data_IF_593547788390
#
_entry.id   IF_593547788390
#
_cell.length_a   1.000
_cell.length_b   1.000
_cell.length_c   1.000
_cell.angle_alpha   90.00
_cell.angle_beta   90.00
_cell.angle_gamma   90.00
#
_symmetry.space_group_name_H-M   'P 1'
#
loop_
_entity.id
_entity.type
_entity.pdbx_description
1 polymer ?
#
# COMPACT_ATOMS: atom_id res chain seq x y z
N UNK A 1 5.37 -8.36 -15.47
CA UNK A 1 4.93 -8.41 -14.28
C UNK A 1 3.08 -8.37 -14.83
N UNK A 2 1.93 -8.92 -14.04
CA UNK A 2 0.60 -8.38 -14.68
C UNK A 2 -0.60 -8.69 -13.11
N UNK A 3 -0.69 -8.08 -13.08
CA UNK A 3 -2.22 -8.32 -12.16
C UNK A 3 -3.47 -8.50 -12.88
N UNK A 4 -4.09 -9.88 -11.87
CA UNK A 4 -5.09 -10.73 -12.79
C UNK A 4 -6.24 -10.48 -11.51
N UNK A 5 -7.18 -9.90 -11.93
CA UNK A 5 -8.35 -10.17 -10.86
C UNK A 5 -9.85 -10.32 -11.79
N UNK A 6 -9.74 -12.04 -11.69
CA UNK A 6 -10.75 -12.84 -12.22
C UNK A 6 -12.50 -12.88 -11.36
N UNK A 7 -13.62 -12.69 -11.70
CA UNK A 7 -14.74 -12.87 -10.86
C UNK A 7 -15.05 -12.49 -9.54
N UNK A 8 -13.68 -11.39 -8.94
CA UNK A 8 -13.97 -11.22 -7.62
C UNK A 8 -15.27 -10.44 -6.73
N UNK A 9 -15.48 -11.25 -5.79
CA UNK A 9 -16.46 -11.09 -4.97
C UNK A 9 -15.75 -11.12 -2.97
N UNK A 10 -15.82 -9.94 -2.53
CA UNK A 10 -16.03 -9.78 -1.28
C UNK A 10 -17.13 -9.79 -0.19
N UNK A 11 -17.34 -10.37 0.95
CA UNK A 11 -18.56 -10.13 1.65
C UNK A 11 -17.68 -9.58 2.77
N UNK A 12 -18.52 -9.21 4.07
CA UNK A 12 -18.05 -8.46 5.03
C UNK A 12 -18.88 -8.89 6.42
N UNK A 13 -18.80 -10.15 6.85
CA UNK A 13 -20.07 -11.24 7.59
C UNK A 13 -21.06 -11.32 6.71
N UNK A 14 -22.17 -11.45 6.85
CA UNK A 14 -23.15 -11.85 6.03
C UNK A 14 -23.36 -10.61 4.58
N UNK A 15 -23.06 -9.35 4.54
CA UNK A 15 -23.22 -8.65 3.92
C UNK A 15 -21.94 -8.83 2.43
N UNK A 16 -22.69 -8.81 1.15
CA UNK A 16 -21.69 -9.10 -0.11
C UNK A 16 -21.53 -7.08 -0.64
N UNK A 17 -20.52 -7.07 -0.76
CA UNK A 17 -19.87 -5.63 -0.55
C UNK A 17 -19.32 -5.25 -2.20
N UNK A 18 -19.27 -6.52 -3.14
CA UNK A 18 -18.95 -6.54 -4.72
C UNK A 18 -19.05 -7.60 -5.36
N UNK A 19 -19.30 -7.98 -6.28
CA UNK A 19 -19.07 -9.56 -7.25
C UNK A 19 -18.63 -8.98 -8.04
N UNK A 20 -18.15 -10.20 -8.76
CA UNK A 20 -18.19 -10.38 -10.97
C UNK A 20 -17.29 -8.63 -11.23
N UNK A 21 -16.40 -8.35 -10.11
CA UNK A 21 -15.06 -7.44 -10.30
C UNK A 21 -14.00 -8.46 -11.79
N UNK A 22 -13.78 -8.05 -12.51
CA UNK A 22 -12.62 -8.55 -13.63
C UNK A 22 -11.74 -7.02 -13.96
N UNK A 23 -10.33 -6.99 -13.66
CA UNK A 23 -9.50 -6.49 -14.35
C UNK A 23 -8.20 -6.37 -14.37
N UNK A 24 -7.04 -6.35 -15.26
CA UNK A 24 -5.82 -6.38 -15.30
C UNK A 24 -5.12 -5.38 -15.72
N UNK A 25 -3.78 -5.39 -15.12
CA UNK A 25 -2.85 -4.20 -14.88
C UNK A 25 -1.56 -5.05 -14.97
N UNK A 26 -1.11 -4.20 -16.24
CA UNK A 26 0.20 -4.39 -16.58
C UNK A 26 1.27 -3.44 -15.95
N UNK A 27 2.87 -4.04 -15.94
CA UNK A 27 3.55 -3.24 -15.34
C UNK A 27 3.70 -2.20 -16.48
N UNK A 28 3.72 -0.99 -15.60
CA UNK A 28 3.87 0.53 -16.36
C UNK A 28 2.72 1.25 -16.12
N UNK A 29 1.68 0.08 -16.21
CA UNK A 29 0.19 0.84 -16.11
C UNK A 29 -0.70 1.34 -14.63
N UNK A 30 -1.39 2.01 -14.82
CA UNK A 30 -1.70 2.88 -13.79
C UNK A 30 -3.57 2.57 -13.95
N UNK A 31 -4.15 1.99 -12.90
CA UNK A 31 -5.62 2.11 -12.78
C UNK A 31 -6.11 2.50 -11.39
N UNK A 32 -7.17 3.47 -11.82
CA UNK A 32 -7.98 4.31 -10.75
C UNK A 32 -9.16 3.81 -10.51
N UNK A 33 -9.35 3.44 -9.05
CA UNK A 33 -10.46 3.22 -8.84
C UNK A 33 -11.19 3.96 -8.29
N UNK A 34 -12.90 4.57 -8.93
CA UNK A 34 -13.41 5.58 -8.13
C UNK A 34 -14.76 5.21 -8.04
N UNK A 35 -16.15 6.15 -7.86
CA UNK A 35 -16.73 5.92 -7.11
C UNK A 35 -17.73 6.01 -5.67
N UNK A 36 -18.81 6.08 -5.25
CA UNK A 36 -19.27 6.66 -3.82
C UNK A 36 -18.43 6.11 -2.88
N UNK A 37 -18.57 6.79 -1.46
CA UNK A 37 -18.11 6.02 -0.27
C UNK A 37 -19.14 4.77 0.10
N UNK A 38 -18.49 4.04 0.54
CA UNK A 38 -18.69 2.10 0.71
C UNK A 38 -19.27 1.94 -0.68
N UNK A 39 -18.80 2.52 -1.73
CA UNK A 39 -18.66 1.63 -2.98
C UNK A 39 -17.95 -0.20 -3.10
N UNK A 40 -16.73 0.05 -1.74
CA UNK A 40 -15.63 -1.46 -1.40
C UNK A 40 -14.54 -1.12 -2.08
N UNK A 41 -14.19 0.38 -2.68
CA UNK A 41 -12.97 0.74 -2.77
C UNK A 41 -11.56 0.08 -2.45
N UNK A 42 -11.73 0.56 -1.09
CA UNK A 42 -10.34 0.25 -0.12
C UNK A 42 -10.47 -1.26 0.24
N UNK A 43 -11.85 -2.11 0.02
CA UNK A 43 -12.02 -3.39 0.12
C UNK A 43 -11.74 -4.24 -0.75
N UNK A 44 -11.31 -3.27 -2.53
CA UNK A 44 -11.07 -4.04 -3.40
C UNK A 44 -9.66 -3.75 -3.26
N UNK A 45 -8.96 -3.09 -2.91
CA UNK A 45 -7.42 -3.02 -2.73
C UNK A 45 -6.92 -3.57 -1.59
N UNK A 46 -7.23 -3.54 -0.41
CA UNK A 46 -7.01 -5.08 0.96
C UNK A 46 -6.96 -6.29 0.00
N UNK A 47 -8.54 -6.44 -0.81
CA UNK A 47 -8.23 -7.72 -1.35
C UNK A 47 -6.85 -8.02 -2.23
N UNK A 48 -6.59 -7.21 -3.34
CA UNK A 48 -5.57 -7.30 -3.96
C UNK A 48 -4.38 -7.14 -3.37
N UNK A 49 -3.90 -6.59 -2.43
CA UNK A 49 -3.09 -6.46 -1.21
C UNK A 49 -3.14 -7.93 0.18
N UNK A 50 -3.91 -8.68 -0.68
CA UNK A 50 -3.56 -10.23 0.18
C UNK A 50 -4.52 -9.96 1.96
N UNK A 51 -4.55 -8.84 2.09
CA UNK A 51 -5.65 -8.83 3.22
C UNK A 51 -6.77 -9.20 3.55
N UNK A 52 -7.46 -9.29 2.54
CA UNK A 52 -8.67 -10.05 2.82
C UNK A 52 -9.34 -11.39 1.55
N UNK A 53 -9.38 -12.51 2.10
CA UNK A 53 -9.69 -13.41 1.39
C UNK A 53 -10.97 -13.65 0.55
N UNK A 54 -10.66 -13.70 -0.61
CA UNK A 54 -11.71 -13.30 -2.14
C UNK A 54 -13.56 -14.45 -1.58
N UNK A 55 -14.55 -14.04 -1.63
CA UNK A 55 -15.66 -14.94 -1.50
C UNK A 55 -15.59 -15.85 -2.73
N UNK A 56 -15.52 -15.12 -3.41
CA UNK A 56 -15.52 -15.93 -5.03
C UNK A 56 -14.46 -15.22 -6.09
N UNK A 57 -14.05 -15.62 -6.71
CA UNK A 57 -13.17 -15.75 -8.34
C UNK A 57 -11.47 -15.30 -7.40
N UNK A 58 -10.54 -14.91 -8.30
CA UNK A 58 -9.34 -14.89 -8.03
C UNK A 58 -8.19 -13.94 -8.14
N UNK A 59 -7.07 -13.90 -7.41
CA UNK A 59 -6.43 -12.34 -7.91
C UNK A 59 -5.49 -13.38 -7.84
N UNK A 60 -4.65 -12.97 -9.18
CA UNK A 60 -2.86 -13.93 -9.34
C UNK A 60 -1.83 -12.64 -9.51
N UNK A 61 -0.70 -12.87 -9.79
CA UNK A 61 0.45 -12.15 -10.11
C UNK A 61 0.84 -12.52 -11.14
N UNK A 62 1.09 -12.67 -12.52
CA UNK A 62 1.62 -13.32 -13.60
C UNK A 62 2.79 -12.87 -13.93
N UNK A 63 4.44 -13.51 -13.71
CA UNK A 63 5.22 -13.12 -13.96
C UNK A 63 5.64 -12.35 -13.30
N UNK A 64 5.33 -12.85 -11.77
CA UNK A 64 6.31 -12.14 -10.83
C UNK A 64 7.10 -12.86 -9.94
N UNK A 65 7.59 -14.21 -10.44
CA UNK A 65 8.93 -15.26 -9.99
C UNK A 65 8.13 -15.73 -8.25
N UNK A 66 8.72 -15.76 -7.67
CA UNK A 66 8.06 -17.28 -6.61
C UNK A 66 7.90 -16.03 -5.55
N UNK A 67 6.98 -16.54 -4.33
CA UNK A 67 5.85 -15.92 -3.31
C UNK A 67 4.37 -15.64 -4.05
N UNK A 68 3.71 -15.24 -2.79
CA UNK A 68 2.57 -14.87 -2.90
C UNK A 68 2.45 -13.37 -3.10
N UNK A 69 1.12 -12.89 -3.56
CA UNK A 69 0.73 -11.37 -4.09
C UNK A 69 1.54 -10.75 -3.23
N UNK A 70 1.28 -10.68 -1.70
CA UNK A 70 1.64 -9.94 -0.65
C UNK A 70 3.35 -9.99 -0.07
N UNK A 71 3.76 -10.24 -0.86
CA UNK A 71 5.41 -10.34 -1.47
C UNK A 71 5.88 -9.38 -2.39
N UNK A 72 4.83 -8.82 -3.28
CA UNK A 72 5.36 -8.06 -4.21
C UNK A 72 4.28 -6.93 -4.28
N UNK A 73 3.74 -6.19 -3.38
CA UNK A 73 3.04 -5.20 -2.98
C UNK A 73 3.19 -4.71 -1.70
N UNK A 74 3.29 -3.14 -2.20
CA UNK A 74 3.12 -2.41 -1.37
C UNK A 74 1.69 -2.06 -0.98
N UNK A 75 1.59 -1.81 0.46
CA UNK A 75 -0.13 -1.38 0.85
C UNK A 75 0.28 0.15 1.52
N UNK A 76 -0.60 0.85 0.54
CA UNK A 76 -0.37 2.17 1.75
C UNK A 76 -1.76 2.43 1.96
N UNK A 77 -2.23 2.48 2.88
CA UNK A 77 -3.36 2.70 3.43
C UNK A 77 -3.52 4.41 3.95
N UNK A 78 -5.22 4.01 4.17
CA UNK A 78 -5.38 5.71 4.76
C UNK A 78 -4.75 6.03 6.11
N UNK A 79 -4.31 4.91 7.31
CA UNK A 79 -3.30 5.50 8.17
C UNK A 79 -1.85 5.21 7.10
N UNK A 80 -0.89 6.04 7.64
CA UNK A 80 0.13 6.00 7.56
C UNK A 80 1.36 5.23 7.78
N UNK A 81 0.55 4.01 8.82
CA UNK A 81 1.67 3.43 9.22
C UNK A 81 2.96 3.87 9.81
N UNK A 82 3.11 5.38 10.76
CA UNK A 82 3.97 6.08 11.13
C UNK A 82 3.39 5.76 13.11
N UNK A 83 4.74 5.52 13.43
CA UNK A 83 5.14 5.77 15.35
C UNK A 83 4.65 6.94 15.40
N UNK A 84 3.61 7.68 16.42
CA UNK A 84 3.98 8.67 16.49
C UNK A 84 5.05 9.18 17.53
N UNK A 85 5.43 8.42 18.40
CA UNK A 85 6.41 8.25 19.25
C UNK A 85 8.13 8.41 18.68
N UNK A 86 8.17 8.07 17.76
CA UNK A 86 9.34 7.96 17.01
C UNK A 86 9.69 8.72 15.92
N UNK A 87 10.97 8.86 15.68
CA UNK A 87 11.44 10.19 14.91
C UNK A 87 11.10 9.68 13.41
N UNK A 88 10.89 10.51 12.27
CA UNK A 88 11.19 10.20 11.01
C UNK A 88 12.07 9.30 10.94
N UNK A 89 13.12 9.38 11.06
CA UNK A 89 14.12 8.47 10.65
C UNK A 89 14.32 6.72 11.59
N UNK A 90 13.54 6.93 12.89
CA UNK A 90 13.39 6.00 13.04
C UNK A 90 12.31 4.70 12.40
N UNK A 91 11.07 5.56 11.96
CA UNK A 91 10.37 4.94 11.47
C UNK A 91 10.80 4.36 9.93
N UNK A 92 11.62 4.90 9.57
CA UNK A 92 11.77 4.72 7.88
C UNK A 92 13.06 4.18 7.92
N UNK A 93 14.11 3.62 8.68
CA UNK A 93 14.47 2.83 9.11
C UNK A 93 14.20 1.41 9.61
N UNK A 94 13.85 1.52 10.15
CA UNK A 94 12.51 -0.03 10.49
C UNK A 94 11.94 -0.26 9.05
N UNK A 95 11.29 0.68 8.57
CA UNK A 95 11.04 0.12 7.24
C UNK A 95 12.17 -0.69 6.18
N UNK A 96 13.16 -0.11 5.98
CA UNK A 96 14.47 -0.37 4.95
C UNK A 96 14.68 -1.53 5.75
N UNK A 97 14.82 -1.67 7.05
CA UNK A 97 14.98 -2.99 7.34
C UNK A 97 14.39 -3.81 7.31
N UNK A 98 13.28 -4.06 7.86
CA UNK A 98 11.91 -4.83 7.45
C UNK A 98 11.70 -5.21 5.97
N UNK A 99 12.02 -4.11 5.47
CA UNK A 99 11.88 -4.72 3.27
C UNK A 99 13.57 -5.27 2.94
N UNK A 100 14.60 -5.52 3.91
CA UNK A 100 15.73 -5.70 3.55
C UNK A 100 16.22 -4.85 1.91
N UNK A 101 15.38 -3.57 1.77
CA UNK A 101 15.74 -2.93 0.90
C UNK A 101 15.06 -1.55 0.40
N UNK A 102 16.16 -0.86 0.14
CA UNK A 102 15.52 0.78 0.40
C UNK A 102 16.31 1.61 -0.03
N UNK A 103 16.05 2.56 -0.46
CA UNK A 103 17.22 3.97 -0.82
C UNK A 103 17.66 4.10 0.70
N UNK A 104 18.73 5.11 0.85
CA UNK A 104 19.26 5.92 2.43
C UNK A 104 18.29 6.46 2.65
N UNK A 105 18.04 7.02 3.91
CA UNK A 105 16.81 7.57 4.24
C UNK A 105 16.87 9.07 4.08
N UNK A 106 18.41 9.45 4.58
CA UNK A 106 18.69 10.92 4.19
C UNK A 106 17.97 11.72 2.64
N UNK A 107 18.55 10.23 1.73
CA UNK A 107 18.46 10.47 0.10
C UNK A 107 17.12 10.26 -0.05
N UNK A 108 15.65 9.44 0.64
CA UNK A 108 14.44 9.36 0.29
C UNK A 108 13.83 10.55 1.30
N UNK A 109 14.25 11.38 2.00
CA UNK A 109 13.57 12.44 2.44
C UNK A 109 14.00 13.58 1.64
N UNK A 110 15.45 13.89 1.35
CA UNK A 110 15.68 14.80 0.25
C UNK A 110 14.73 14.77 -1.03
N UNK A 111 14.68 14.09 -1.53
CA UNK A 111 13.28 13.60 -2.67
C UNK A 111 11.81 14.63 -2.71
N UNK A 112 11.76 14.08 -1.20
CA UNK A 112 9.97 14.55 -1.27
C UNK A 112 10.36 15.69 -0.18
N UNK A 113 11.55 16.35 -0.01
CA UNK A 113 11.70 17.61 0.50
C UNK A 113 11.73 17.76 1.84
N UNK A 114 11.81 17.26 2.94
CA UNK A 114 11.40 16.77 4.18
C UNK A 114 12.49 16.53 5.19
N UNK A 115 13.72 16.52 4.60
CA UNK A 115 15.14 15.97 5.27
C UNK A 115 15.27 16.82 6.46
N UNK A 116 14.52 18.29 6.22
CA UNK A 116 14.64 18.86 8.25
C UNK A 116 13.45 18.10 8.90
N UNK A 117 13.35 17.53 8.69
CA UNK A 117 12.10 16.74 9.82
C UNK A 117 12.56 15.33 10.53
N UNK A 118 13.87 15.18 10.00
CA UNK A 118 14.82 13.93 10.12
C UNK A 118 14.13 13.29 11.91
N UNK A 119 15.10 14.09 12.32
CA UNK A 119 15.00 13.96 13.75
C UNK A 119 14.03 14.22 15.11
N UNK A 120 12.43 14.57 14.05
CA UNK A 120 11.65 14.85 14.56
C UNK A 120 10.61 13.64 14.81
N UNK A 121 10.07 13.73 16.02
CA UNK A 121 9.32 12.52 16.53
C UNK A 121 7.79 12.86 15.13
N UNK A 122 7.34 11.94 14.46
CA UNK A 122 6.41 11.80 13.18
C UNK A 122 4.91 12.59 14.07
N UNK A 123 4.71 12.38 15.21
CA UNK A 123 3.23 13.14 16.35
C UNK A 123 3.36 14.80 15.71
N UNK A 124 4.46 15.28 15.91
CA UNK A 124 4.36 16.60 15.02
C UNK A 124 4.43 16.81 13.99
N UNK A 125 4.29 15.95 12.69
CA UNK A 125 3.94 16.51 11.11
C UNK A 125 2.81 16.78 10.92
N UNK A 126 2.41 17.37 10.24
CA UNK A 126 1.28 17.53 9.66
C UNK A 126 0.88 16.37 9.00
N UNK A 127 -0.68 16.50 8.67
CA UNK A 127 -1.05 15.01 7.97
C UNK A 127 -0.35 14.86 6.24
N UNK A 128 -0.08 16.24 5.80
CA UNK A 128 0.53 16.05 4.42
C UNK A 128 2.11 15.48 4.70
N UNK A 129 2.77 15.90 5.70
CA UNK A 129 4.34 15.30 5.48
C UNK A 129 4.17 14.06 5.80
N UNK A 130 3.09 13.63 7.16
CA UNK A 130 3.10 12.05 7.23
C UNK A 130 2.95 11.25 5.67
N UNK A 131 1.69 11.66 5.18
CA UNK A 131 1.76 11.17 4.16
C UNK A 131 2.95 10.96 3.16
N UNK A 132 3.37 12.16 3.06
CA UNK A 132 5.24 12.16 1.92
C UNK A 132 6.05 11.37 2.88
N UNK A 133 6.17 11.46 3.58
CA UNK A 133 6.79 10.38 4.60
C UNK A 133 6.64 8.97 4.23
N UNK A 134 5.68 8.58 4.59
CA UNK A 134 4.74 7.36 4.29
C UNK A 134 4.81 6.53 2.44
N UNK A 135 5.29 7.38 1.88
CA UNK A 135 5.33 7.54 0.19
C UNK A 135 7.30 7.55 -0.11
N UNK A 136 7.57 7.81 0.71
CA UNK A 136 9.25 7.61 1.12
C UNK A 136 9.66 6.50 1.68
N UNK A 137 9.01 5.85 2.28
CA UNK A 137 9.43 4.16 2.86
C UNK A 137 9.26 3.32 1.16
N UNK A 138 8.56 3.75 0.27
CA UNK A 138 8.87 2.95 -1.13
C UNK A 138 9.52 3.12 -1.67
N UNK A 139 10.52 3.88 -1.77
CA UNK A 139 11.41 4.54 -2.15
C UNK A 139 13.03 3.60 -1.93
#
# INVERSE_FOLDING_TARGET
>A
MKLVVTNLAIDRGERRIFSGVNLEVGSGETLVVTGANGAGKSTLLKAIAGFLRPAEGTISLEGGGEGGLREHCHYLAHDNALKPSLSVRENLLFWQEYLGTGEDVETALERIGLGHTIDLPAGFLSAGQKRRIAIARLL
#
